data_IF_233916401038
#
_entry.id   IF_233916401038
#
_cell.length_a   1.000
_cell.length_b   1.000
_cell.length_c   1.000
_cell.angle_alpha   90.00
_cell.angle_beta   90.00
_cell.angle_gamma   90.00
#
_symmetry.space_group_name_H-M   'P 1'
#
loop_
_entity.id
_entity.type
_entity.pdbx_description
1 polymer ?
#
# COMPACT_ATOMS: atom_id res chain seq x y z
N UNK A 1 86.69 37.04 62.02
CA UNK A 1 85.22 37.32 62.34
C UNK A 1 84.75 36.00 63.06
N UNK A 2 85.05 34.93 64.21
CA UNK A 2 85.40 34.94 65.26
C UNK A 2 83.91 34.98 65.79
N UNK A 3 83.92 34.40 66.88
CA UNK A 3 82.62 34.54 68.28
C UNK A 3 81.44 33.62 67.54
N UNK A 4 80.61 32.42 68.70
CA UNK A 4 80.81 32.04 69.74
C UNK A 4 79.98 31.08 69.85
N UNK A 5 80.47 29.48 70.43
CA UNK A 5 81.34 28.80 71.22
C UNK A 5 79.94 29.32 72.01
N UNK A 6 79.34 28.41 72.70
CA UNK A 6 78.58 27.89 74.15
C UNK A 6 77.36 26.68 74.19
N UNK A 7 77.43 26.21 75.08
CA UNK A 7 76.79 24.53 75.27
C UNK A 7 75.16 24.87 76.03
N UNK A 8 74.35 23.72 75.44
CA UNK A 8 73.80 23.35 76.99
C UNK A 8 73.91 22.25 77.25
N UNK A 9 74.87 20.74 77.32
CA UNK A 9 74.81 19.97 77.84
C UNK A 9 73.71 19.50 79.27
N UNK A 10 72.49 18.96 78.92
CA UNK A 10 71.26 18.47 79.30
C UNK A 10 70.64 16.97 78.91
N UNK A 11 71.91 16.50 79.92
CA UNK A 11 71.84 15.63 80.68
C UNK A 11 70.17 14.29 80.51
N UNK A 12 70.70 13.42 79.72
CA UNK A 12 69.83 11.89 79.53
C UNK A 12 69.62 11.42 80.84
N UNK A 13 68.69 11.99 81.16
CA UNK A 13 67.72 10.41 82.27
C UNK A 13 67.25 9.68 81.72
N UNK A 14 67.94 8.45 81.63
CA UNK A 14 67.18 7.19 81.57
C UNK A 14 66.49 6.67 81.83
N UNK A 15 64.47 7.14 82.01
CA UNK A 15 63.93 6.79 82.75
C UNK A 15 63.61 5.52 81.85
N UNK A 16 63.19 4.50 82.94
CA UNK A 16 62.41 3.29 81.69
C UNK A 16 60.92 4.06 81.02
N UNK A 17 60.92 3.82 79.55
CA UNK A 17 59.92 4.33 78.48
C UNK A 17 59.35 2.57 78.65
N UNK A 18 58.12 2.66 78.88
CA UNK A 18 57.11 1.28 78.49
C UNK A 18 57.25 0.97 77.33
N UNK A 19 57.54 -0.51 77.60
CA UNK A 19 57.73 -1.10 75.72
C UNK A 19 56.73 -1.10 75.04
N UNK A 20 56.72 -0.20 74.00
CA UNK A 20 55.52 0.08 72.99
C UNK A 20 54.99 -1.43 72.47
N UNK A 21 53.78 -1.57 72.38
CA UNK A 21 53.33 -2.88 71.49
C UNK A 21 53.32 -2.38 70.15
N UNK A 22 53.83 -3.25 69.49
CA UNK A 22 54.18 -4.15 67.92
C UNK A 22 53.24 -4.53 67.45
N UNK A 23 52.08 -3.31 67.24
CA UNK A 23 51.05 -3.19 66.13
C UNK A 23 51.31 -4.17 64.93
N UNK A 24 50.60 -5.34 65.07
CA UNK A 24 51.06 -6.63 64.01
C UNK A 24 49.82 -6.59 62.89
N UNK A 25 50.54 -6.38 61.62
CA UNK A 25 49.66 -6.01 60.60
C UNK A 25 48.65 -7.20 60.29
N UNK A 26 47.25 -7.20 60.69
CA UNK A 26 46.52 -8.30 60.17
C UNK A 26 46.00 -8.26 59.08
N UNK A 27 46.75 -9.34 57.96
CA UNK A 27 46.54 -9.58 56.68
C UNK A 27 45.07 -9.45 56.28
N UNK A 28 44.94 -8.08 55.88
CA UNK A 28 43.36 -7.45 54.89
C UNK A 28 43.54 -8.86 53.78
N UNK A 29 42.56 -9.57 53.84
CA UNK A 29 42.06 -10.16 52.39
C UNK A 29 41.41 -9.85 51.87
N UNK A 30 41.60 -9.20 50.46
CA UNK A 30 40.84 -8.66 50.00
C UNK A 30 40.12 -9.29 49.38
N UNK A 31 38.30 -9.35 50.05
CA UNK A 31 37.83 -10.79 49.36
C UNK A 31 37.62 -9.87 47.85
N UNK A 32 38.61 -10.91 47.01
CA UNK A 32 38.50 -11.31 45.75
C UNK A 32 37.10 -12.26 45.59
N UNK A 33 36.09 -11.28 44.76
CA UNK A 33 34.72 -11.99 44.70
C UNK A 33 35.85 -12.52 43.42
N UNK A 34 35.14 -14.19 42.91
CA UNK A 34 36.02 -14.87 42.14
C UNK A 34 35.97 -14.13 40.44
N UNK A 35 36.57 -13.17 40.31
CA UNK A 35 36.98 -12.13 38.64
C UNK A 35 36.32 -12.90 37.86
N UNK A 36 36.97 -14.39 37.86
CA UNK A 36 36.30 -15.33 36.95
C UNK A 36 34.74 -15.59 36.94
N UNK A 37 34.12 -15.20 37.85
CA UNK A 37 32.62 -15.70 37.80
C UNK A 37 32.13 -14.47 37.69
N UNK A 38 32.55 -13.06 38.23
CA UNK A 38 32.13 -12.33 37.46
C UNK A 38 32.19 -11.62 35.86
N UNK A 39 33.27 -12.00 35.32
CA UNK A 39 33.48 -11.84 34.05
C UNK A 39 33.00 -13.11 33.07
N UNK A 40 32.66 -13.67 33.61
CA UNK A 40 31.54 -15.07 32.81
C UNK A 40 30.18 -14.68 32.85
N UNK A 41 29.88 -14.10 34.03
CA UNK A 41 28.66 -13.34 34.32
C UNK A 41 28.34 -12.25 33.25
N UNK A 42 29.14 -11.40 33.08
CA UNK A 42 29.23 -10.01 32.03
C UNK A 42 29.35 -10.51 30.49
N UNK A 43 29.84 -11.65 29.86
CA UNK A 43 29.95 -12.08 29.24
C UNK A 43 28.68 -12.65 28.09
N UNK A 44 28.52 -13.55 29.28
CA UNK A 44 26.93 -14.07 29.25
C UNK A 44 25.60 -12.69 29.09
N UNK A 45 25.70 -11.95 29.66
CA UNK A 45 24.76 -10.87 29.97
C UNK A 45 24.66 -10.49 28.58
N UNK A 46 26.24 -9.56 27.90
CA UNK A 46 26.48 -9.19 26.82
C UNK A 46 25.92 -9.84 25.76
N UNK A 47 26.47 -11.20 25.86
CA UNK A 47 25.65 -11.95 24.52
C UNK A 47 24.53 -12.29 24.66
N UNK A 48 24.15 -12.18 25.61
CA UNK A 48 22.61 -12.43 25.44
C UNK A 48 21.38 -11.36 25.23
N UNK A 49 22.28 -9.96 25.36
CA UNK A 49 21.99 -8.80 24.85
C UNK A 49 21.90 -8.53 23.43
N UNK A 50 23.15 -9.02 22.74
CA UNK A 50 23.30 -9.10 21.65
C UNK A 50 22.81 -9.76 20.71
N UNK A 51 22.22 -10.90 21.31
CA UNK A 51 21.11 -11.26 20.59
C UNK A 51 19.94 -11.07 20.50
N UNK A 52 19.51 -10.74 21.42
CA UNK A 52 18.18 -9.96 21.71
C UNK A 52 18.15 -8.72 21.57
N UNK A 53 19.06 -7.91 20.66
CA UNK A 53 18.71 -6.58 20.20
C UNK A 53 18.64 -7.04 18.65
N UNK A 54 19.59 -8.06 18.68
CA UNK A 54 19.62 -9.05 16.91
C UNK A 54 18.52 -9.46 16.77
N UNK A 55 17.30 -10.27 17.76
CA UNK A 55 16.05 -10.41 17.76
C UNK A 55 15.13 -9.25 17.34
N UNK A 56 15.43 -8.16 17.72
CA UNK A 56 14.25 -7.13 18.33
C UNK A 56 14.78 -6.40 17.40
N UNK A 57 15.63 -6.14 16.54
CA UNK A 57 15.97 -5.85 15.11
C UNK A 57 15.34 -6.72 14.01
N UNK A 58 15.42 -7.83 14.32
CA UNK A 58 14.90 -8.66 12.91
C UNK A 58 13.13 -8.93 13.28
N UNK A 59 12.76 -8.74 14.32
CA UNK A 59 11.33 -7.98 14.32
C UNK A 59 10.86 -6.90 14.06
N UNK A 60 11.97 -6.12 14.09
CA UNK A 60 10.98 -4.90 13.29
C UNK A 60 11.51 -4.71 11.88
N UNK A 61 12.23 -5.47 11.35
CA UNK A 61 12.13 -5.88 9.93
C UNK A 61 10.65 -6.78 9.12
N UNK A 62 10.06 -7.52 10.30
CA UNK A 62 8.89 -7.55 9.70
C UNK A 62 7.45 -7.13 9.89
N UNK A 63 7.91 -5.88 10.35
CA UNK A 63 6.72 -4.17 10.44
C UNK A 63 6.82 -3.84 9.55
N UNK A 64 7.37 -4.03 8.60
CA UNK A 64 7.29 -2.88 7.47
C UNK A 64 6.04 -3.47 6.19
N UNK A 65 6.06 -4.87 6.43
CA UNK A 65 4.96 -4.93 5.39
C UNK A 65 3.27 -4.96 5.59
N UNK A 66 3.18 -5.12 7.22
CA UNK A 66 1.48 -4.87 7.08
C UNK A 66 1.25 -3.66 7.33
N UNK A 67 2.09 -2.05 7.61
CA UNK A 67 2.04 -1.16 7.26
C UNK A 67 1.70 -0.78 5.77
N UNK A 68 2.86 -1.11 5.08
CA UNK A 68 2.32 -1.09 3.61
C UNK A 68 1.23 -1.78 2.93
N UNK A 69 0.68 -2.98 3.44
CA UNK A 69 -0.45 -3.35 2.65
C UNK A 69 -1.95 -2.74 3.22
N UNK A 70 -1.61 -2.37 4.80
CA UNK A 70 -2.61 -1.27 5.28
C UNK A 70 -2.76 0.49 4.54
N UNK A 71 -1.49 0.71 3.85
CA UNK A 71 -1.79 1.63 3.02
C UNK A 71 -1.63 1.78 1.76
N UNK A 72 -1.61 0.43 1.54
CA UNK A 72 -2.48 0.38 -0.19
C UNK A 72 -3.47 0.41 -0.20
N UNK A 73 -4.28 -0.43 0.79
CA UNK A 73 -6.07 -0.62 1.26
C UNK A 73 -6.67 0.71 1.38
N UNK A 74 -5.61 1.84 1.75
CA UNK A 74 -6.26 3.07 2.20
C UNK A 74 -6.16 4.15 0.91
N UNK A 75 -4.67 3.60 0.11
CA UNK A 75 -4.76 4.33 -1.27
C UNK A 75 -5.95 4.17 -2.51
N UNK A 76 -5.99 2.76 -2.57
CA UNK A 76 -7.05 1.99 -3.27
C UNK A 76 -8.45 2.63 -2.93
N UNK A 77 -8.82 2.88 -1.99
CA UNK A 77 -10.02 3.40 -0.98
C UNK A 77 -10.30 4.58 -1.55
N UNK A 78 -8.86 5.65 -1.41
CA UNK A 78 -8.99 7.16 -1.62
C UNK A 78 -9.13 7.00 -3.37
N UNK A 79 -8.37 6.04 -3.71
CA UNK A 79 -9.05 6.12 -5.56
C UNK A 79 -9.78 6.05 -5.82
N UNK A 80 -10.79 5.19 -5.88
CA UNK A 80 -12.49 4.95 -5.74
C UNK A 80 -12.90 6.18 -5.04
N UNK A 81 -12.67 6.61 -3.92
CA UNK A 81 -13.49 7.98 -3.53
C UNK A 81 -13.27 9.37 -4.65
N UNK A 82 -12.09 9.11 -5.22
CA UNK A 82 -12.03 10.55 -5.72
C UNK A 82 -12.57 10.03 -7.09
N UNK A 83 -12.53 9.38 -7.92
CA UNK A 83 -13.07 8.84 -9.02
C UNK A 83 -14.40 8.78 -8.89
N UNK A 84 -15.44 8.69 -7.72
CA UNK A 84 -16.74 8.93 -7.43
C UNK A 84 -17.02 10.24 -6.90
N UNK A 85 -16.26 10.90 -6.43
CA UNK A 85 -16.35 11.86 -6.20
C UNK A 85 -16.28 12.79 -7.88
N UNK A 86 -15.59 13.08 -8.54
CA UNK A 86 -15.34 13.30 -9.73
C UNK A 86 -16.38 12.97 -10.60
N UNK A 87 -17.16 11.91 -10.65
CA UNK A 87 -18.64 11.02 -11.15
C UNK A 87 -19.62 12.11 -10.56
N UNK A 88 -19.68 12.27 -9.37
CA UNK A 88 -21.14 12.85 -9.13
C UNK A 88 -20.47 14.75 -9.31
N UNK A 89 -19.15 15.27 -9.22
CA UNK A 89 -18.91 16.27 -9.69
C UNK A 89 -19.79 16.48 -11.03
N UNK A 90 -19.29 15.99 -11.81
CA UNK A 90 -19.42 16.01 -13.27
C UNK A 90 -21.51 15.85 -13.83
N UNK A 91 -21.88 15.05 -12.72
CA UNK A 91 -22.86 14.26 -13.00
C UNK A 91 -24.06 16.07 -12.22
N UNK A 92 -23.68 16.47 -10.91
CA UNK A 92 -24.17 17.97 -10.41
C UNK A 92 -23.64 19.27 -11.37
N UNK A 93 -22.78 18.73 -12.63
CA UNK A 93 -22.25 20.23 -13.43
C UNK A 93 -23.87 20.84 -13.94
N UNK A 94 -23.84 21.79 -14.03
CA UNK A 94 -25.15 23.01 -14.40
C UNK A 94 -25.52 22.63 -15.91
N UNK A 95 -24.89 21.92 -17.05
CA UNK A 95 -25.03 21.06 -17.94
C UNK A 95 -25.92 20.09 -18.08
N UNK A 96 -25.45 19.03 -17.39
CA UNK A 96 -26.01 17.75 -16.85
C UNK A 96 -27.36 17.72 -16.09
N UNK A 97 -27.40 18.83 -15.18
CA UNK A 97 -28.91 19.55 -14.66
C UNK A 97 -29.52 19.78 -15.92
N UNK A 98 -29.10 20.73 -16.27
CA UNK A 98 -29.79 21.27 -17.67
C UNK A 98 -30.02 20.51 -18.61
N UNK A 99 -29.65 19.78 -19.03
CA UNK A 99 -30.14 17.97 -19.91
C UNK A 99 -31.39 17.65 -19.12
N UNK A 100 -30.81 17.17 -18.10
CA UNK A 100 -32.09 16.27 -17.30
C UNK A 100 -33.64 17.28 -17.05
N UNK A 101 -33.03 18.63 -16.80
CA UNK A 101 -34.33 19.48 -16.73
C UNK A 101 -35.36 19.74 -17.89
N UNK A 102 -34.29 19.71 -18.88
CA UNK A 102 -34.75 19.82 -20.44
C UNK A 102 -35.81 18.78 -20.72
N UNK A 103 -35.08 17.34 -20.32
CA UNK A 103 -35.49 15.72 -20.30
C UNK A 103 -37.07 15.75 -19.53
N UNK A 104 -37.64 16.57 -18.37
CA UNK A 104 -38.44 16.62 -17.88
C UNK A 104 -39.46 17.71 -18.33
N UNK A 105 -39.04 18.77 -19.46
CA UNK A 105 -39.86 19.65 -19.79
C UNK A 105 -39.96 20.58 -19.28
N UNK A 106 -38.95 21.02 -18.86
CA UNK A 106 -38.59 22.54 -17.81
C UNK A 106 -38.19 23.65 -19.16
N UNK A 107 -38.19 24.62 -18.86
CA UNK A 107 -38.13 25.25 -20.08
C UNK A 107 -37.63 26.61 -19.52
N UNK A 108 -36.63 27.78 -20.09
CA UNK A 108 -36.53 29.25 -19.54
C UNK A 108 -37.74 29.59 -19.71
N UNK A 109 -38.61 30.66 -19.24
CA UNK A 109 -39.71 31.42 -19.51
C UNK A 109 -39.25 33.15 -19.39
N UNK A 110 -39.74 33.53 -20.36
CA UNK A 110 -39.94 34.97 -20.88
C UNK A 110 -40.84 35.89 -20.51
N UNK A 111 -41.87 35.20 -20.09
CA UNK A 111 -43.12 35.55 -19.64
C UNK A 111 -43.00 35.51 -18.07
N UNK A 112 -42.35 35.85 -17.08
CA UNK A 112 -42.66 35.46 -15.72
C UNK A 112 -43.82 35.92 -15.45
N UNK A 113 -44.68 35.01 -14.62
CA UNK A 113 -46.44 35.48 -14.05
C UNK A 113 -46.08 36.00 -12.99
N UNK A 114 -46.78 36.86 -11.55
CA UNK A 114 -46.00 37.09 -10.24
C UNK A 114 -47.56 36.49 -10.02
N UNK A 115 -47.33 35.65 -8.25
CA UNK A 115 -48.98 35.80 -7.48
C UNK A 115 -48.27 36.48 -7.06
N UNK A 116 -49.68 37.97 -6.87
CA UNK A 116 -49.46 38.88 -5.33
C UNK A 116 -50.58 37.86 -4.08
N UNK A 117 -49.98 37.20 -3.23
CA UNK A 117 -51.05 36.92 -2.19
C UNK A 117 -51.26 37.85 -1.96
N UNK A 118 -52.59 38.14 -1.68
CA UNK A 118 -53.36 38.87 -0.58
C UNK A 118 -53.16 38.38 0.99
N UNK A 119 -53.12 39.80 1.81
CA UNK A 119 -53.03 39.47 2.96
C UNK A 119 -54.49 38.49 3.82
N UNK A 120 -53.98 37.97 4.72
CA UNK A 120 -55.17 37.16 5.31
C UNK A 120 -55.63 36.10 4.67
N UNK A 121 -54.68 35.18 3.92
CA UNK A 121 -55.39 33.77 3.35
C UNK A 121 -56.22 33.83 2.14
N UNK A 122 -56.34 35.52 1.57
CA UNK A 122 -57.10 35.56 0.61
C UNK A 122 -56.66 34.96 -0.38
N UNK A 123 -57.42 34.11 -2.18
CA UNK A 123 -56.50 34.10 -3.16
C UNK A 123 -55.55 34.95 -3.43
N UNK A 124 -54.60 35.00 -4.00
CA UNK A 124 -53.64 35.89 -4.75
C UNK A 124 -53.72 36.14 -6.17
N UNK A 125 -54.02 37.34 -6.34
CA UNK A 125 -54.20 37.91 -7.59
C UNK A 125 -52.74 37.50 -8.23
N UNK A 126 -52.89 37.12 -9.81
CA UNK A 126 -51.86 36.19 -10.72
C UNK A 126 -51.95 37.99 -11.44
N UNK A 127 -50.76 38.55 -11.58
CA UNK A 127 -50.77 39.48 -12.09
C UNK A 127 -49.92 38.93 -13.69
N UNK A 128 -50.09 39.11 -14.75
CA UNK A 128 -49.81 38.94 -16.07
C UNK A 128 -50.49 37.74 -16.72
N UNK A 129 -50.14 38.06 -17.78
CA UNK A 129 -51.12 36.67 -18.65
C UNK A 129 -50.26 35.16 -18.86
N UNK A 130 -50.51 34.65 -18.59
CA UNK A 130 -49.43 33.13 -18.50
C UNK A 130 -49.75 32.63 -20.06
N UNK A 131 -48.47 32.83 -20.55
CA UNK A 131 -47.89 31.86 -22.33
C UNK A 131 -47.38 30.47 -22.14
N UNK A 132 -47.96 29.69 -22.60
CA UNK A 132 -47.05 28.75 -23.06
C UNK A 132 -45.95 28.62 -23.48
N UNK A 133 -44.34 28.40 -23.11
CA UNK A 133 -43.42 28.32 -23.82
C UNK A 133 -42.78 26.79 -23.99
N UNK A 134 -42.32 26.89 -24.95
CA UNK A 134 -42.13 25.60 -26.29
C UNK A 134 -40.22 25.98 -26.01
N UNK A 135 -39.55 26.82 -25.43
CA UNK A 135 -37.98 26.99 -25.73
C UNK A 135 -37.24 27.46 -26.24
N UNK A 136 -37.93 27.72 -27.48
CA UNK A 136 -37.69 28.55 -28.49
C UNK A 136 -37.43 30.21 -28.62
N UNK A 137 -38.28 30.97 -27.61
CA UNK A 137 -38.51 32.33 -27.26
C UNK A 137 -37.36 32.77 -26.76
N UNK A 138 -36.12 32.22 -26.53
CA UNK A 138 -34.30 33.00 -26.38
C UNK A 138 -33.48 32.61 -26.93
N UNK A 139 -33.50 33.45 -28.61
CA UNK A 139 -32.50 33.09 -29.30
C UNK A 139 -30.97 33.14 -29.25
N UNK A 140 -30.79 34.22 -28.43
CA UNK A 140 -29.47 34.83 -27.42
C UNK A 140 -29.13 34.23 -26.20
N UNK A 141 -29.99 33.31 -25.91
CA UNK A 141 -29.44 32.62 -25.00
C UNK A 141 -29.49 31.52 -25.96
N UNK A 142 -27.93 31.52 -25.69
CA UNK A 142 -28.12 29.95 -26.28
C UNK A 142 -26.87 29.01 -25.28
N UNK A 143 -28.12 29.37 -24.13
CA UNK A 143 -28.09 27.99 -23.47
C UNK A 143 -27.26 26.70 -24.14
N UNK A 144 -26.32 26.52 -23.10
CA UNK A 144 -25.22 25.03 -23.65
C UNK A 144 -26.10 23.77 -23.38
N UNK A 145 -27.59 23.60 -23.84
CA UNK A 145 -28.18 22.82 -23.29
C UNK A 145 -29.00 22.01 -24.50
N UNK A 146 -29.38 22.39 -25.54
CA UNK A 146 -29.99 21.80 -26.75
C UNK A 146 -29.03 21.31 -27.79
N UNK A 147 -28.42 21.75 -28.17
CA UNK A 147 -27.22 21.58 -29.29
C UNK A 147 -26.02 20.72 -29.56
N UNK A 148 -25.30 21.25 -27.81
CA UNK A 148 -24.62 20.96 -27.30
C UNK A 148 -24.62 19.72 -26.22
N UNK A 149 -25.99 19.61 -25.90
CA UNK A 149 -26.59 18.40 -24.99
C UNK A 149 -26.72 17.17 -25.86
N UNK A 150 -27.40 17.45 -26.91
CA UNK A 150 -27.67 16.36 -27.73
C UNK A 150 -26.34 15.87 -28.33
N UNK A 151 -25.44 16.91 -29.07
CA UNK A 151 -24.14 16.20 -29.01
C UNK A 151 -23.40 15.73 -28.20
N UNK A 152 -23.47 15.96 -26.47
CA UNK A 152 -22.92 15.63 -25.75
C UNK A 152 -23.36 13.73 -25.15
N UNK A 153 -24.79 13.79 -25.52
CA UNK A 153 -25.89 12.28 -25.67
C UNK A 153 -25.25 11.77 -26.74
N UNK A 154 -24.87 11.79 -27.75
CA UNK A 154 -24.11 11.33 -28.69
C UNK A 154 -23.03 10.68 -28.61
N UNK A 155 -22.05 11.49 -27.96
CA UNK A 155 -20.63 11.30 -27.78
C UNK A 155 -20.86 10.59 -26.59
N UNK A 156 -21.35 10.31 -25.14
CA UNK A 156 -21.46 9.46 -24.63
C UNK A 156 -21.91 8.53 -24.76
N UNK A 157 -22.81 8.13 -25.72
CA UNK A 157 -23.57 7.30 -26.11
C UNK A 157 -22.84 5.93 -27.02
N UNK A 158 -22.20 7.00 -27.95
CA UNK A 158 -20.60 6.68 -28.93
C UNK A 158 -19.51 5.83 -28.17
N UNK A 159 -19.34 6.73 -27.09
CA UNK A 159 -17.68 5.90 -25.88
C UNK A 159 -18.54 4.82 -25.22
N UNK A 160 -19.88 4.97 -24.70
CA UNK A 160 -20.52 3.77 -24.15
C UNK A 160 -19.97 2.33 -25.09
N UNK A 161 -21.02 2.30 -26.24
CA UNK A 161 -20.84 1.62 -27.38
C UNK A 161 -19.71 1.05 -27.49
N UNK A 162 -18.25 2.28 -27.75
CA UNK A 162 -17.12 2.16 -28.17
C UNK A 162 -15.97 1.20 -27.14
N UNK A 163 -16.60 1.71 -25.67
CA UNK A 163 -16.12 0.37 -24.53
C UNK A 163 -16.73 -1.03 -24.66
N UNK A 164 -17.97 -1.16 -24.97
CA UNK A 164 -18.95 -2.46 -25.23
C UNK A 164 -17.89 -3.35 -26.25
N UNK A 165 -18.05 -2.61 -27.29
CA UNK A 165 -17.69 -3.14 -28.28
C UNK A 165 -16.02 -3.54 -28.51
N UNK A 166 -15.24 -2.83 -27.74
CA UNK A 166 -14.01 -3.03 -27.20
C UNK A 166 -13.86 -3.92 -26.35
N UNK A 167 -14.56 -4.35 -25.61
CA UNK A 167 -14.74 -5.20 -24.35
C UNK A 167 -15.38 -6.90 -25.43
N UNK A 168 -16.02 -6.35 -25.83
CA UNK A 168 -16.35 -7.76 -26.66
C UNK A 168 -15.07 -8.62 -27.65
N UNK A 169 -14.34 -7.09 -28.52
CA UNK A 169 -12.98 -7.61 -29.42
C UNK A 169 -11.95 -8.31 -28.52
N UNK A 170 -12.10 -7.97 -27.21
CA UNK A 170 -10.84 -8.42 -26.13
C UNK A 170 -11.24 -9.66 -25.59
N UNK A 171 -12.56 -10.03 -25.55
CA UNK A 171 -13.04 -11.40 -25.14
C UNK A 171 -12.98 -12.65 -26.63
N UNK A 172 -13.16 -11.96 -27.93
CA UNK A 172 -13.25 -12.68 -28.82
C UNK A 172 -11.71 -12.99 -29.36
N UNK A 173 -10.95 -11.93 -29.01
CA UNK A 173 -9.46 -12.10 -29.07
C UNK A 173 -8.86 -13.13 -28.43
N UNK A 174 -9.27 -12.75 -26.83
CA UNK A 174 -8.72 -14.17 -25.58
C UNK A 174 -9.36 -15.58 -26.05
N UNK A 175 -10.69 -15.92 -26.44
CA UNK A 175 -11.16 -17.06 -27.33
C UNK A 175 -10.62 -17.63 -28.32
N UNK A 176 -9.96 -16.47 -28.79
CA UNK A 176 -9.35 -17.54 -30.39
C UNK A 176 -8.07 -17.48 -29.66
N UNK A 177 -7.34 -17.13 -28.85
CA UNK A 177 -5.74 -17.00 -28.64
C UNK A 177 -5.92 -18.47 -27.91
N UNK A 178 -6.97 -19.12 -26.78
CA UNK A 178 -6.90 -20.19 -26.43
C UNK A 178 -7.22 -20.95 -27.10
N UNK A 179 -7.83 -20.84 -28.00
CA UNK A 179 -8.66 -22.20 -29.34
C UNK A 179 -7.32 -22.52 -29.89
N UNK A 180 -6.46 -21.55 -30.42
CA UNK A 180 -5.08 -21.72 -30.77
C UNK A 180 -4.23 -22.71 -29.85
N UNK A 181 -3.97 -22.25 -28.50
CA UNK A 181 -3.20 -22.64 -27.90
C UNK A 181 -3.47 -24.50 -27.59
N UNK A 182 -4.80 -24.06 -27.56
CA UNK A 182 -5.56 -25.51 -27.34
C UNK A 182 -5.34 -26.61 -28.19
N UNK A 183 -5.07 -26.31 -29.86
CA UNK A 183 -4.91 -26.72 -30.87
C UNK A 183 -2.95 -26.74 -31.02
N UNK A 184 -2.43 -26.11 -30.78
CA UNK A 184 -1.17 -26.17 -30.42
C UNK A 184 -0.65 -27.15 -29.44
N UNK A 185 -1.32 -27.57 -28.37
CA UNK A 185 -1.00 -28.22 -27.03
C UNK A 185 -1.64 -29.17 -27.74
N UNK A 186 -2.91 -30.32 -28.29
CA UNK A 186 -3.21 -31.19 -29.07
C UNK A 186 -2.29 -31.49 -30.03
N UNK A 187 -1.87 -30.84 -30.88
CA UNK A 187 -0.41 -31.38 -31.81
C UNK A 187 0.87 -31.79 -31.46
N UNK A 188 1.26 -30.97 -29.80
CA UNK A 188 2.41 -31.20 -29.92
C UNK A 188 2.22 -32.66 -28.72
N UNK A 189 0.94 -32.56 -28.22
CA UNK A 189 0.75 -34.27 -27.61
C UNK A 189 0.77 -35.10 -28.35
N UNK A 190 0.41 -35.39 -30.22
CA UNK A 190 0.13 -36.43 -30.85
C UNK A 190 1.37 -36.47 -31.32
N UNK A 191 2.54 -35.40 -31.42
CA UNK A 191 3.76 -35.31 -32.12
C UNK A 191 4.85 -36.51 -30.75
N UNK A 192 4.47 -36.06 -29.52
CA UNK A 192 5.32 -36.55 -28.66
C UNK A 192 4.63 -38.42 -28.44
N UNK A 193 3.75 -38.17 -28.69
CA UNK A 193 2.93 -39.65 -28.87
C UNK A 193 3.64 -40.39 -29.93
N UNK A 194 3.87 -40.04 -30.91
CA UNK A 194 4.45 -40.53 -32.35
C UNK A 194 5.45 -40.74 -32.13
N UNK A 195 6.59 -40.20 -31.14
CA UNK A 195 8.49 -39.84 -31.10
C UNK A 195 8.07 -41.27 -30.28
N UNK A 196 7.57 -41.71 -29.03
CA UNK A 196 7.21 -42.46 -27.97
C UNK A 196 6.50 -44.05 -28.63
N UNK A 197 5.99 -43.89 -29.73
CA UNK A 197 5.54 -45.17 -30.69
C UNK A 197 6.70 -45.62 -31.46
N UNK A 198 7.16 -44.50 -32.00
CA UNK A 198 8.60 -45.03 -32.60
C UNK A 198 9.99 -45.42 -32.09
N UNK A 199 9.99 -44.81 -31.12
CA UNK A 199 11.08 -45.32 -30.05
C UNK A 199 10.50 -46.56 -29.24
N UNK A 200 9.45 -47.42 -29.03
CA UNK A 200 9.37 -48.39 -28.55
C UNK A 200 9.28 -49.48 -29.92
N UNK A 201 8.82 -48.69 -31.19
CA UNK A 201 8.96 -49.74 -32.85
C UNK A 201 10.77 -50.28 -32.71
N UNK A 202 11.34 -48.77 -32.41
CA UNK A 202 12.71 -49.03 -32.83
C UNK A 202 13.62 -49.66 -31.43
N UNK A 203 13.09 -49.86 -30.16
CA UNK A 203 13.61 -50.93 -29.34
C UNK A 203 12.55 -52.23 -29.61
N UNK A 204 11.52 -52.54 -30.22
CA UNK A 204 11.02 -53.54 -30.21
C UNK A 204 11.60 -54.46 -31.74
N UNK A 205 12.03 -53.89 -32.39
CA UNK A 205 13.28 -54.77 -33.54
C UNK A 205 14.47 -54.88 -33.06
N UNK A 206 15.17 -53.93 -32.08
CA UNK A 206 16.09 -54.77 -32.04
C UNK A 206 16.33 -55.39 -30.51
N UNK A 207 15.39 -56.05 -30.17
CA UNK A 207 15.11 -56.89 -29.38
C UNK A 207 14.99 -58.00 -29.77
N UNK A 208 14.18 -58.19 -31.33
CA UNK A 208 14.12 -59.40 -32.14
C UNK A 208 15.42 -59.59 -32.86
N UNK A 209 16.19 -58.32 -33.29
CA UNK A 209 17.51 -58.60 -33.85
C UNK A 209 18.35 -59.52 -33.14
N UNK A 210 18.39 -59.48 -31.90
CA UNK A 210 19.27 -60.04 -30.78
C UNK A 210 19.26 -61.57 -30.87
N UNK A 211 17.47 -61.82 -30.78
CA UNK A 211 16.95 -63.11 -30.80
C UNK A 211 17.21 -64.13 -31.93
N UNK A 212 17.88 -63.33 -32.96
CA UNK A 212 18.01 -64.20 -34.47
C UNK A 212 19.66 -64.82 -34.77
N UNK A 213 20.19 -63.87 -33.44
CA UNK A 213 21.70 -64.36 -33.82
C UNK A 213 22.10 -65.08 -32.61
N UNK A 214 21.24 -65.94 -31.60
CA UNK A 214 21.99 -66.32 -30.58
C UNK A 214 21.65 -68.01 -31.17
N UNK A 215 21.55 -68.46 -32.18
CA UNK A 215 21.16 -69.49 -32.57
C UNK A 215 22.28 -70.15 -33.67
N UNK A 216 23.35 -70.49 -33.29
CA UNK A 216 23.94 -71.73 -33.95
C UNK A 216 25.45 -71.60 -33.44
#
# INVERSE_FOLDING_TARGET
MSALLAPLEQTRTSGPRAERPVLRPVASSPLKLSRVGFIIFLTTLLGAGMVGILLLNTHIQQRAQTVAVAQREADDLGHQQASLTAKVAQLRSSSDLATRAWELGLRPNPHPVFVKLGADGKPGQVIGEPMAVNGSEMPDQKYVGADTVTARIAQAKAQYRAKEAAEKARRIAAAKKAEQDRIARIKAAEAKQKADAAAKQKAAAAAKAKSSTGGR
#
